data_IF_511693082084
#
_entry.id   IF_511693082084
#
_cell.length_a   1.000
_cell.length_b   1.000
_cell.length_c   1.000
_cell.angle_alpha   90.00
_cell.angle_beta   90.00
_cell.angle_gamma   90.00
#
_symmetry.space_group_name_H-M   'P 1'
#
loop_
_entity.id
_entity.type
_entity.pdbx_description
1 polymer ?
#
# COMPACT_ATOMS: atom_id res chain seq x y z
N UNK A 1 -28.83 3.98 -33.93
CA UNK A 1 -27.35 4.28 -33.79
C UNK A 1 -27.99 4.37 -31.83
N UNK A 2 -26.98 3.49 -31.85
CA UNK A 2 -26.91 2.26 -30.14
C UNK A 2 -26.61 3.53 -29.11
N UNK A 3 -26.90 3.81 -28.05
CA UNK A 3 -27.00 4.63 -27.16
C UNK A 3 -25.22 3.92 -26.51
N UNK A 4 -24.58 4.79 -26.35
CA UNK A 4 -23.62 4.90 -25.40
C UNK A 4 -23.48 4.28 -24.25
N UNK A 5 -22.88 2.78 -23.74
CA UNK A 5 -23.32 2.51 -22.41
C UNK A 5 -23.00 3.30 -21.22
N UNK A 6 -24.02 3.41 -19.78
CA UNK A 6 -23.64 4.62 -18.96
C UNK A 6 -22.56 3.83 -18.50
N UNK A 7 -21.42 5.26 -18.12
CA UNK A 7 -20.54 4.66 -17.41
C UNK A 7 -20.44 4.21 -16.23
N UNK A 8 -20.00 2.92 -16.00
CA UNK A 8 -20.32 2.12 -14.67
C UNK A 8 -19.09 2.06 -14.09
N UNK A 9 -19.09 2.01 -12.57
CA UNK A 9 -18.01 1.74 -11.46
C UNK A 9 -17.25 0.56 -11.52
N UNK A 10 -18.39 -0.39 -11.98
CA UNK A 10 -18.79 -1.73 -11.85
C UNK A 10 -17.52 -2.57 -12.58
N UNK A 11 -16.59 -3.44 -12.57
CA UNK A 11 -15.99 -3.68 -13.42
C UNK A 11 -16.58 -5.09 -14.07
N UNK A 12 -16.01 -5.57 -14.87
CA UNK A 12 -16.68 -6.60 -15.88
C UNK A 12 -15.93 -8.16 -15.44
N UNK A 13 -17.03 -8.92 -16.11
CA UNK A 13 -15.85 -10.23 -15.79
C UNK A 13 -16.05 -11.07 -17.28
N UNK A 14 -14.59 -11.43 -17.68
CA UNK A 14 -14.13 -11.47 -19.01
C UNK A 14 -13.86 -12.95 -18.57
N UNK A 15 -14.47 -14.14 -19.71
CA UNK A 15 -13.81 -15.40 -19.75
C UNK A 15 -12.42 -15.84 -20.66
N UNK A 16 -11.52 -16.15 -19.83
CA UNK A 16 -10.37 -16.31 -20.07
C UNK A 16 -10.02 -17.96 -20.36
N UNK A 17 -9.43 -18.64 -20.94
CA UNK A 17 -8.75 -19.59 -21.29
C UNK A 17 -7.07 -19.56 -21.37
N UNK A 18 -6.58 -20.55 -20.29
CA UNK A 18 -5.43 -21.60 -20.48
C UNK A 18 -4.87 -22.55 -20.27
N UNK A 19 -4.29 -23.25 -21.19
CA UNK A 19 -3.35 -24.63 -21.43
C UNK A 19 -5.21 -25.57 -21.30
N UNK A 20 -6.23 -25.07 -22.06
CA UNK A 20 -7.40 -25.36 -22.30
C UNK A 20 -8.50 -25.52 -20.98
N UNK A 21 -8.16 -25.16 -19.76
CA UNK A 21 -9.10 -24.72 -18.85
C UNK A 21 -9.40 -23.28 -19.05
N UNK A 22 -11.12 -22.90 -18.97
CA UNK A 22 -12.01 -21.77 -18.81
C UNK A 22 -12.02 -21.15 -17.12
N UNK A 23 -11.91 -20.15 -17.33
CA UNK A 23 -11.88 -19.76 -15.96
C UNK A 23 -12.60 -18.42 -16.55
N UNK A 24 -12.97 -17.52 -15.39
CA UNK A 24 -13.63 -16.22 -15.40
C UNK A 24 -12.69 -15.15 -14.76
N UNK A 25 -12.15 -13.95 -15.27
CA UNK A 25 -11.31 -12.94 -14.73
C UNK A 25 -12.05 -11.40 -14.50
N UNK A 26 -11.77 -11.04 -13.49
CA UNK A 26 -12.51 -9.72 -13.01
C UNK A 26 -11.51 -8.64 -13.86
N UNK A 27 -11.94 -8.16 -14.64
CA UNK A 27 -11.35 -6.62 -14.98
C UNK A 27 -12.54 -5.32 -14.76
N UNK A 28 -11.31 -4.75 -13.61
CA UNK A 28 -11.61 -3.42 -12.98
C UNK A 28 -11.67 -2.28 -14.16
N UNK A 29 -13.02 -1.05 -14.15
CA UNK A 29 -12.64 -0.17 -14.45
C UNK A 29 -11.42 0.50 -14.63
N UNK A 30 -11.16 1.13 -16.01
CA UNK A 30 -9.94 1.97 -15.68
C UNK A 30 -10.09 3.24 -15.03
N UNK A 31 -9.17 3.75 -14.56
CA UNK A 31 -8.94 5.16 -13.82
C UNK A 31 -8.53 5.98 -14.88
N UNK A 32 -9.11 7.28 -14.33
CA UNK A 32 -9.88 8.17 -13.04
C UNK A 32 -11.93 7.17 -13.32
N UNK A 33 -12.28 7.09 -12.53
CA UNK A 33 -13.41 6.27 -12.66
C UNK A 33 -14.14 7.47 -12.78
N UNK A 34 -15.45 7.44 -13.57
CA UNK A 34 -16.41 7.79 -13.94
C UNK A 34 -17.73 6.98 -13.49
N UNK A 35 -18.71 7.94 -12.77
CA UNK A 35 -18.58 9.81 -12.84
C UNK A 35 -17.19 9.42 -11.49
N UNK A 36 -16.55 11.03 -11.51
CA UNK A 36 -15.56 10.86 -10.51
C UNK A 36 -15.86 10.80 -8.94
N UNK A 37 -14.94 10.35 -8.37
CA UNK A 37 -14.79 10.44 -6.55
C UNK A 37 -15.44 11.82 -6.19
N UNK A 38 -16.43 11.53 -5.17
CA UNK A 38 -17.20 12.49 -4.62
C UNK A 38 -15.92 13.01 -3.56
N UNK A 39 -15.15 14.09 -3.94
CA UNK A 39 -14.47 14.62 -3.17
C UNK A 39 -14.83 15.41 -1.71
N UNK A 40 -16.40 15.72 -1.60
CA UNK A 40 -17.04 16.73 -0.86
C UNK A 40 -16.81 16.29 0.52
N UNK A 41 -17.15 14.79 0.79
CA UNK A 41 -17.56 13.85 2.17
C UNK A 41 -15.92 13.31 2.71
N UNK A 42 -14.79 14.05 1.77
CA UNK A 42 -13.36 13.43 2.37
C UNK A 42 -12.57 14.66 2.10
N UNK A 43 -12.84 15.62 2.31
CA UNK A 43 -11.92 16.61 2.47
C UNK A 43 -11.85 16.55 4.07
N UNK A 44 -12.30 16.60 5.08
CA UNK A 44 -12.04 16.61 6.55
C UNK A 44 -11.26 15.52 6.78
N UNK A 45 -11.51 14.42 6.48
CA UNK A 45 -10.33 13.09 6.26
C UNK A 45 -8.66 13.56 5.58
N UNK A 46 -9.12 14.47 4.33
CA UNK A 46 -7.57 14.68 3.57
C UNK A 46 -6.54 15.20 4.59
N UNK A 47 -7.40 16.17 5.04
CA UNK A 47 -6.90 17.66 5.49
C UNK A 47 -6.44 17.19 6.85
N UNK A 48 -7.02 15.82 7.72
CA UNK A 48 -6.33 15.70 9.00
C UNK A 48 -5.47 14.53 8.81
N UNK A 49 -5.30 13.65 7.66
CA UNK A 49 -4.16 13.21 7.17
C UNK A 49 -2.71 14.10 6.53
N UNK A 50 -3.40 15.16 6.11
CA UNK A 50 -2.01 16.00 5.42
C UNK A 50 -1.48 16.50 6.81
N UNK A 51 -2.37 16.07 7.77
CA UNK A 51 -1.36 17.54 9.02
C UNK A 51 -1.26 16.70 9.92
N UNK A 52 -1.23 14.89 10.05
CA UNK A 52 -0.65 14.19 10.76
C UNK A 52 0.72 14.13 9.93
N UNK A 53 0.40 13.85 8.53
CA UNK A 53 1.92 13.80 8.05
C UNK A 53 2.87 14.88 7.77
N UNK A 54 2.29 16.04 8.02
CA UNK A 54 3.04 17.16 8.45
C UNK A 54 3.72 17.03 9.59
N UNK A 55 3.00 16.81 10.44
CA UNK A 55 3.40 16.42 11.75
C UNK A 55 4.60 15.75 11.89
N UNK A 56 4.37 14.49 11.45
CA UNK A 56 5.60 13.37 11.02
C UNK A 56 6.87 14.04 10.13
N UNK A 57 6.76 14.75 9.57
CA UNK A 57 7.43 15.88 8.77
C UNK A 57 8.47 16.85 9.53
N UNK A 58 7.07 17.26 10.28
CA UNK A 58 8.41 18.28 11.23
C UNK A 58 8.84 17.50 12.26
N UNK A 59 8.44 16.69 12.84
CA UNK A 59 9.40 16.12 13.51
C UNK A 59 10.42 14.99 13.26
N UNK A 60 10.65 14.55 12.03
CA UNK A 60 11.82 13.98 11.58
C UNK A 60 13.17 15.03 11.48
N UNK A 61 13.19 16.20 11.26
CA UNK A 61 13.96 17.27 11.19
C UNK A 61 14.55 17.33 12.67
N UNK A 62 14.13 16.59 13.44
CA UNK A 62 14.58 16.98 15.07
C UNK A 62 15.03 15.88 15.25
N UNK A 63 15.13 14.25 14.56
CA UNK A 63 15.61 13.03 14.57
C UNK A 63 17.08 13.37 14.80
N UNK A 64 17.73 12.34 15.78
CA UNK A 64 19.51 12.64 15.93
C UNK A 64 19.75 11.19 15.12
N UNK A 65 19.06 10.94 14.58
CA UNK A 65 19.11 9.65 13.25
C UNK A 65 18.17 8.98 12.43
N UNK A 66 17.65 9.99 11.66
CA UNK A 66 16.57 9.69 10.18
C UNK A 66 16.76 8.19 9.90
N UNK A 67 17.48 8.06 9.28
CA UNK A 67 17.74 6.82 8.52
C UNK A 67 17.28 5.66 9.20
N UNK A 68 18.08 5.25 10.85
CA UNK A 68 17.91 4.50 11.57
C UNK A 68 16.23 4.37 11.84
N UNK A 69 15.89 5.65 12.14
CA UNK A 69 14.26 5.46 12.55
C UNK A 69 13.77 5.17 11.70
N UNK A 70 13.92 5.34 10.17
CA UNK A 70 12.93 4.95 8.70
C UNK A 70 13.05 3.54 8.66
N UNK A 71 14.58 3.17 8.71
CA UNK A 71 14.77 1.31 8.69
C UNK A 71 14.25 0.64 10.11
N UNK A 72 13.52 0.97 10.74
CA UNK A 72 12.65 0.09 11.51
C UNK A 72 11.74 0.30 11.79
N UNK A 73 10.89 1.44 10.79
CA UNK A 73 9.29 1.19 10.11
C UNK A 73 9.39 0.99 9.36
N UNK A 74 9.78 0.99 8.25
CA UNK A 74 10.14 -0.43 6.93
C UNK A 74 9.85 -1.93 7.54
N UNK A 75 10.53 -2.18 8.34
CA UNK A 75 10.89 -3.21 8.82
C UNK A 75 9.53 -3.93 9.24
N UNK A 76 8.77 -2.95 10.15
CA UNK A 76 7.83 -3.14 10.95
C UNK A 76 6.38 -2.99 10.16
N UNK A 77 6.47 -2.28 8.96
CA UNK A 77 5.61 -2.55 8.39
C UNK A 77 5.71 -3.79 7.24
N UNK A 78 6.88 -3.90 7.12
CA UNK A 78 6.69 -5.47 6.08
C UNK A 78 6.40 -6.31 6.78
N UNK A 79 6.73 -6.57 8.22
CA UNK A 79 6.50 -7.53 9.08
C UNK A 79 4.42 -7.41 9.65
N UNK A 80 4.15 -6.30 10.09
CA UNK A 80 2.33 -6.48 9.77
C UNK A 80 2.09 -6.65 8.43
N UNK A 81 2.60 -6.10 7.59
CA UNK A 81 2.29 -6.53 6.02
C UNK A 81 1.89 -8.31 5.66
N UNK A 82 3.30 -8.40 6.20
CA UNK A 82 3.56 -10.23 6.03
C UNK A 82 2.29 -11.00 7.22
N UNK A 83 2.09 -10.36 7.83
CA UNK A 83 0.90 -10.80 9.00
C UNK A 83 -0.45 -10.97 8.97
N UNK A 84 -0.59 -9.90 7.64
CA UNK A 84 -1.99 -9.67 6.98
C UNK A 84 -1.97 -11.04 5.93
N UNK A 85 -1.17 -11.71 5.52
CA UNK A 85 -0.68 -12.33 4.81
C UNK A 85 -0.47 -14.31 5.67
N UNK A 86 -0.79 -14.32 6.90
CA UNK A 86 -0.70 -15.19 7.55
C UNK A 86 0.82 -15.75 8.59
N UNK A 87 1.76 -14.98 8.14
CA UNK A 87 3.09 -14.91 8.98
C UNK A 87 2.96 -14.81 9.97
N UNK A 88 3.24 -15.88 10.91
CA UNK A 88 3.55 -15.84 12.63
C UNK A 88 5.05 -14.90 12.93
N UNK A 89 5.59 -14.09 13.23
CA UNK A 89 6.70 -13.53 13.74
C UNK A 89 5.96 -12.36 14.05
N UNK A 90 7.13 -11.89 15.69
CA UNK A 90 7.27 -10.45 16.17
C UNK A 90 8.46 -9.56 15.62
N UNK A 91 8.23 -8.28 15.66
CA UNK A 91 9.30 -7.65 15.44
C UNK A 91 10.76 -7.49 16.35
N UNK A 92 10.76 -8.71 17.46
CA UNK A 92 11.70 -8.80 17.97
C UNK A 92 12.03 -10.05 17.66
N UNK A 93 11.70 -11.32 16.42
CA UNK A 93 11.84 -12.06 15.83
C UNK A 93 12.78 -11.88 14.46
N UNK A 94 12.29 -10.32 14.07
CA UNK A 94 13.05 -10.20 12.98
C UNK A 94 14.00 -9.39 13.28
N UNK A 95 14.34 -8.93 13.79
CA UNK A 95 15.46 -7.83 14.46
C UNK A 95 16.61 -9.27 14.94
N UNK A 96 16.06 -10.08 15.83
CA UNK A 96 16.98 -11.44 16.40
C UNK A 96 17.55 -11.53 14.81
N UNK A 97 16.88 -12.28 14.12
CA UNK A 97 17.58 -12.81 12.60
C UNK A 97 18.10 -11.96 11.81
N UNK A 98 18.07 -10.67 11.80
CA UNK A 98 18.83 -9.27 11.09
C UNK A 98 20.17 -9.09 11.73
N UNK A 99 20.16 -9.52 13.05
CA UNK A 99 21.78 -9.37 14.09
C UNK A 99 22.16 -10.58 14.05
N UNK A 100 22.29 -11.64 13.38
CA UNK A 100 22.65 -13.07 12.92
C UNK A 100 22.95 -12.95 11.52
N UNK A 101 22.08 -12.61 10.76
CA UNK A 101 22.40 -12.14 9.33
C UNK A 101 23.23 -10.89 8.64
N UNK A 102 23.54 -10.49 7.57
CA UNK A 102 23.46 -9.67 6.95
C UNK A 102 22.49 -8.76 6.65
N UNK A 103 22.03 -7.17 7.00
CA UNK A 103 20.78 -6.50 7.12
C UNK A 103 20.18 -6.86 5.40
N UNK A 104 18.73 -7.51 5.17
CA UNK A 104 18.31 -7.86 4.02
C UNK A 104 17.74 -6.21 3.02
N UNK A 105 17.83 -5.02 3.76
CA UNK A 105 17.85 -3.72 3.31
C UNK A 105 19.13 -3.34 3.31
N UNK A 106 19.97 -2.69 2.72
CA UNK A 106 21.01 -1.87 3.27
C UNK A 106 19.87 -0.52 3.46
N UNK A 107 20.83 0.11 4.73
CA UNK A 107 20.29 1.03 5.24
C UNK A 107 20.32 2.47 4.62
N UNK A 108 21.50 2.56 3.47
CA UNK A 108 21.45 3.67 2.57
C UNK A 108 20.38 3.59 1.50
N UNK A 109 19.51 2.46 1.73
CA UNK A 109 18.07 2.00 0.65
C UNK A 109 16.99 2.81 1.24
N UNK A 110 17.18 3.57 2.33
CA UNK A 110 16.20 4.50 2.91
C UNK A 110 16.48 5.91 2.53
N UNK A 111 16.42 6.82 1.62
CA UNK A 111 17.22 8.22 1.05
C UNK A 111 15.73 8.92 0.93
#
# INVERSE_FOLDING_TARGET
MALAPEPSRLGQRVAISTAGERAEAFVPPLLPPVPPVRMDRLYRQLERANRAIGRLDGVTSILPDTPLFLYMYVRKEALLSSQIEGTQSSLSDLLLFESEEAPGVPLDDVQ
#
